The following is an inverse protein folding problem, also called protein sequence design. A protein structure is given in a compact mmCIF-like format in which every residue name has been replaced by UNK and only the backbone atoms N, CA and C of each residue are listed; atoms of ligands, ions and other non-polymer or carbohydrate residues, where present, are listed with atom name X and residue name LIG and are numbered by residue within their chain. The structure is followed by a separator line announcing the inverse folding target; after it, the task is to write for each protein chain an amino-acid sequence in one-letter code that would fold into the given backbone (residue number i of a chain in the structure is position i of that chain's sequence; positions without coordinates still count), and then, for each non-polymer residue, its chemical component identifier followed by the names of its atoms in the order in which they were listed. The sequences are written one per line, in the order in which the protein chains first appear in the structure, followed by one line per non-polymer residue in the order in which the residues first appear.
data_IF_503725502435
#
_entry.id   IF_503725502435
#
_cell.length_a   1.000
_cell.length_b   1.000
_cell.length_c   1.000
_cell.angle_alpha   90.00
_cell.angle_beta   90.00
_cell.angle_gamma   90.00
#
_symmetry.space_group_name_H-M   'P 1'
#
loop_
_entity.id
_entity.type
_entity.pdbx_description
1 polymer ?
#
# COMPACT_ATOMS: atom_id res chain seq x y z
N UNK A 1 -21.91 34.59 11.30
CA UNK A 1 -20.54 34.48 10.81
C UNK A 1 -20.75 32.55 10.37
N UNK A 2 -20.96 32.70 9.02
CA UNK A 2 -21.26 31.10 8.73
C UNK A 2 -20.03 30.83 8.64
N UNK A 3 -19.19 29.67 9.02
CA UNK A 3 -18.17 28.86 8.72
C UNK A 3 -19.00 27.75 7.89
N UNK A 4 -18.39 27.86 6.87
CA UNK A 4 -18.79 27.21 5.49
C UNK A 4 -18.21 25.58 5.76
N UNK A 5 -19.18 24.57 5.76
CA UNK A 5 -18.79 23.32 6.60
C UNK A 5 -17.87 22.68 5.46
N UNK A 6 -18.16 23.44 3.86
CA UNK A 6 -16.59 23.40 2.73
C UNK A 6 -15.17 23.12 3.64
N UNK A 7 -14.67 23.88 4.48
CA UNK A 7 -13.48 23.69 4.78
C UNK A 7 -13.26 22.55 5.54
N UNK A 8 -14.12 21.90 6.08
CA UNK A 8 -13.95 20.85 7.64
C UNK A 8 -14.07 19.63 6.56
N UNK A 9 -14.51 19.85 5.12
CA UNK A 9 -14.62 18.24 4.62
C UNK A 9 -13.45 18.71 3.79
N UNK A 10 -12.80 19.65 3.46
CA UNK A 10 -11.39 19.72 2.69
C UNK A 10 -10.53 19.40 3.29
N UNK A 11 -10.30 19.74 4.71
CA UNK A 11 -9.13 19.45 5.69
C UNK A 11 -9.17 17.72 5.90
N UNK A 12 -10.60 17.22 6.25
CA UNK A 12 -10.49 15.95 6.21
C UNK A 12 -9.85 15.15 5.33
N UNK A 13 -10.44 15.57 3.53
CA UNK A 13 -10.30 14.66 2.29
C UNK A 13 -8.21 14.89 2.40
N UNK A 14 -7.81 16.67 2.67
CA UNK A 14 -6.02 16.15 2.70
C UNK A 14 -5.28 15.29 3.57
N UNK A 15 -5.96 15.08 4.68
CA UNK A 15 -5.74 14.28 5.81
C UNK A 15 -5.69 13.13 5.11
N UNK A 16 -6.54 12.89 5.19
CA UNK A 16 -6.51 11.08 4.47
C UNK A 16 -5.94 10.76 3.24
N UNK A 17 -5.82 11.98 2.31
CA UNK A 17 -4.78 11.51 0.96
C UNK A 17 -3.50 11.73 1.45
N UNK A 18 -3.11 12.44 2.42
CA UNK A 18 -1.43 12.35 3.16
C UNK A 18 -1.42 11.03 3.64
N UNK A 19 -2.47 10.43 4.71
CA UNK A 19 -2.19 9.44 5.51
C UNK A 19 -2.13 8.11 4.01
N UNK A 20 -2.76 7.88 2.95
CA UNK A 20 -2.75 7.48 2.23
C UNK A 20 -1.15 7.21 1.17
N UNK A 21 -1.02 8.14 1.27
CA UNK A 21 0.72 8.48 0.67
C UNK A 21 1.55 7.94 1.93
N UNK A 22 1.56 8.26 3.22
CA UNK A 22 2.24 7.70 4.01
C UNK A 22 2.56 6.10 4.02
N UNK A 23 0.82 5.92 4.07
CA UNK A 23 0.91 4.54 3.94
C UNK A 23 1.47 3.68 2.63
N UNK A 24 1.42 4.00 1.60
CA UNK A 24 1.74 3.67 0.35
C UNK A 24 3.48 3.67 0.26
N UNK A 25 4.08 4.58 0.67
CA UNK A 25 5.44 4.77 0.70
C UNK A 25 6.01 3.84 1.80
N UNK A 26 5.52 3.61 3.48
CA UNK A 26 5.76 2.48 3.92
C UNK A 26 5.42 1.31 3.49
N UNK A 27 4.86 0.80 2.90
CA UNK A 27 4.31 -0.12 2.37
C UNK A 27 5.83 -0.68 1.36
N UNK A 28 5.88 0.56 0.45
CA UNK A 28 7.26 0.25 -0.68
C UNK A 28 8.39 0.54 0.37
N UNK A 29 8.59 1.16 1.52
CA UNK A 29 9.63 0.78 2.14
C UNK A 29 10.17 -0.65 2.79
N UNK A 30 8.74 -1.18 3.25
CA UNK A 30 8.76 -2.97 3.53
C UNK A 30 9.08 -3.32 2.83
N UNK A 31 8.64 -3.42 1.61
CA UNK A 31 8.75 -4.47 0.89
C UNK A 31 10.26 -4.76 0.23
N UNK A 32 10.96 -3.60 0.31
CA UNK A 32 12.43 -3.50 -0.42
C UNK A 32 12.82 -4.12 1.13
N UNK A 33 12.94 -3.51 1.91
CA UNK A 33 13.51 -4.57 2.99
C UNK A 33 13.91 -5.80 3.08
N UNK A 34 12.16 -5.93 2.69
CA UNK A 34 11.74 -7.53 2.91
C UNK A 34 12.38 -8.05 1.75
N UNK A 35 12.78 -7.58 0.51
CA UNK A 35 13.09 -8.47 -1.00
C UNK A 35 14.68 -8.59 -0.41
N UNK A 36 15.50 -7.47 0.35
CA UNK A 36 16.97 -7.77 0.15
C UNK A 36 17.30 -8.66 1.48
N UNK A 37 16.01 -9.11 2.93
CA UNK A 37 15.87 -10.10 3.66
C UNK A 37 15.97 -11.15 3.00
N UNK A 38 15.09 -11.43 2.10
CA UNK A 38 15.17 -13.08 1.70
C UNK A 38 16.47 -13.20 0.70
N UNK A 39 16.49 -12.11 -0.30
CA UNK A 39 17.73 -12.25 -1.02
C UNK A 39 19.26 -12.38 -0.14
N UNK A 40 19.26 -12.01 0.96
CA UNK A 40 20.61 -12.00 1.58
C UNK A 40 20.48 -13.73 2.48
N UNK A 41 19.12 -14.26 2.51
CA UNK A 41 19.23 -15.51 3.38
C UNK A 41 18.73 -17.00 3.00
N UNK A 42 18.32 -16.48 1.41
CA UNK A 42 18.26 -17.51 0.45
C UNK A 42 19.01 -18.41 0.35
N UNK A 43 19.92 -19.72 0.34
CA UNK A 43 21.12 -20.34 0.28
C UNK A 43 20.63 -20.65 -1.35
N UNK A 44 19.50 -21.06 -1.83
CA UNK A 44 18.83 -21.57 -3.03
C UNK A 44 18.11 -20.64 -4.13
N UNK A 45 18.13 -20.19 -5.07
CA UNK A 45 17.86 -19.26 -5.81
C UNK A 45 16.28 -19.55 -6.22
N UNK A 46 15.62 -20.83 -6.67
CA UNK A 46 14.88 -21.17 -6.59
C UNK A 46 13.47 -21.10 -5.34
N UNK A 47 14.16 -21.22 -4.01
CA UNK A 47 13.70 -21.16 -2.37
C UNK A 47 13.11 -19.37 -2.89
N UNK A 48 14.52 -18.76 -2.89
CA UNK A 48 14.81 -17.23 -3.01
C UNK A 48 13.50 -16.38 -4.08
N UNK A 49 13.24 -17.02 -5.02
CA UNK A 49 11.89 -16.56 -6.13
C UNK A 49 10.85 -17.32 -5.87
N UNK A 50 10.52 -18.00 -4.81
CA UNK A 50 9.39 -18.62 -4.28
C UNK A 50 9.00 -17.66 -3.33
N UNK A 51 9.99 -17.61 -2.28
CA UNK A 51 10.17 -16.33 -1.41
C UNK A 51 9.40 -15.08 -1.27
N UNK A 52 10.19 -14.63 -2.86
CA UNK A 52 9.79 -13.42 -2.80
C UNK A 52 8.38 -13.32 -3.70
N UNK A 53 7.80 -13.86 -4.38
CA UNK A 53 6.59 -13.96 -5.13
C UNK A 53 5.68 -14.47 -3.89
N UNK A 54 5.67 -15.16 -2.71
CA UNK A 54 4.80 -15.46 -1.59
C UNK A 54 4.93 -13.53 -1.12
N UNK A 55 5.63 -12.68 -1.52
CA UNK A 55 5.79 -11.61 -0.98
C UNK A 55 4.94 -10.45 -1.59
N UNK A 56 4.47 -11.16 -3.17
CA UNK A 56 3.86 -10.16 -4.03
C UNK A 56 5.66 -9.01 -4.68
N UNK A 57 6.61 -9.44 -4.62
CA UNK A 57 8.27 -8.65 -5.15
C UNK A 57 8.85 -9.14 -6.32
N UNK A 58 7.97 -9.88 -7.15
CA UNK A 58 8.35 -10.42 -8.35
C UNK A 58 7.83 -9.20 -9.43
N UNK A 59 8.47 -9.25 -10.39
CA UNK A 59 8.62 -8.44 -11.24
C UNK A 59 6.85 -8.57 -12.14
N UNK A 60 6.48 -9.45 -11.90
CA UNK A 60 5.07 -10.22 -12.27
C UNK A 60 3.94 -9.33 -11.72
N UNK A 61 4.14 -8.65 -10.79
CA UNK A 61 3.43 -8.51 -9.57
C UNK A 61 2.90 -7.08 -9.47
N UNK A 62 3.55 -6.37 -10.69
CA UNK A 62 3.14 -4.98 -10.85
C UNK A 62 1.71 -5.17 -11.31
N UNK A 63 0.93 -4.83 -10.11
CA UNK A 63 0.03 -3.71 -9.98
C UNK A 63 -1.66 -4.80 -10.61
N UNK A 64 -2.55 -5.11 -8.87
CA UNK A 64 -3.87 -4.83 -9.27
C UNK A 64 -4.30 -2.71 -9.03
N UNK A 65 -3.55 -2.47 -10.20
CA UNK A 65 -4.11 -1.05 -10.51
C UNK A 65 -6.03 -1.20 -10.55
N UNK A 66 -6.36 -1.99 -9.21
CA UNK A 66 -8.12 -2.18 -9.56
C UNK A 66 -8.34 -2.82 -7.96
N UNK A 67 -7.59 -1.99 -7.25
CA UNK A 67 -8.80 -1.95 -5.76
C UNK A 67 -9.08 -0.73 -5.79
N UNK A 68 -10.82 -0.83 -6.82
CA UNK A 68 -11.75 -0.31 -7.08
C UNK A 68 -12.16 0.24 -5.39
N UNK A 69 -12.27 1.22 -5.09
CA UNK A 69 -12.26 1.06 -3.50
C UNK A 69 -13.85 0.64 -3.67
N UNK A 70 -13.94 -0.35 -2.68
CA UNK A 70 -15.29 -1.22 -2.53
C UNK A 70 -15.57 0.15 -1.56
N UNK A 71 -16.64 0.57 -1.87
CA UNK A 71 -17.49 1.54 -0.83
C UNK A 71 -18.27 0.47 -0.24
N UNK A 72 -18.04 -0.07 1.02
CA UNK A 72 -19.08 -0.79 1.92
C UNK A 72 -19.81 0.53 2.53
N UNK A 73 -20.66 0.89 1.70
CA UNK A 73 -21.79 1.81 2.38
C UNK A 73 -22.14 1.05 3.48
N UNK A 74 -22.60 1.83 4.62
CA UNK A 74 -22.87 1.36 5.88
C UNK A 74 -24.70 0.51 5.54
N UNK A 75 -25.19 -0.09 6.29
CA UNK A 75 -26.45 -0.71 6.11
C UNK A 75 -26.86 0.69 7.19
N UNK A 76 -28.36 0.76 6.79
CA UNK A 76 -29.29 1.54 7.10
C UNK A 76 -29.44 0.69 9.02
#
# INVERSE_FOLDING_TARGET
MTVSDTDVTRGAADEFNQARTDAREGMTAQRIRAARTVAGYATDPEDCLTLLRMLGLDEDSEAPDSARPVHVAPVL
#
